data_IF_658024153311
#
_entry.id   IF_658024153311
#
_cell.length_a   1.000
_cell.length_b   1.000
_cell.length_c   1.000
_cell.angle_alpha   90.00
_cell.angle_beta   90.00
_cell.angle_gamma   90.00
#
_symmetry.space_group_name_H-M   'P 1'
#
loop_
_entity.id
_entity.type
_entity.pdbx_description
1 polymer ?
#
# COMPACT_ATOMS: atom_id res chain seq x y z
N UNK A 1 -10.87 6.65 23.65
CA UNK A 1 -11.44 6.92 22.78
C UNK A 1 -10.29 5.75 21.76
N UNK A 2 -10.21 4.98 20.88
CA UNK A 2 -9.16 5.03 19.48
C UNK A 2 -8.94 6.15 18.87
N UNK A 3 -8.04 6.41 18.83
CA UNK A 3 -7.61 7.58 17.68
C UNK A 3 -7.49 6.79 16.19
N UNK A 4 -6.33 5.87 16.57
CA UNK A 4 -5.63 5.57 15.45
C UNK A 4 -5.44 3.84 15.25
N UNK A 5 -6.25 2.99 14.53
CA UNK A 5 -6.13 1.86 14.11
C UNK A 5 -4.99 1.28 13.42
N UNK A 6 -3.74 1.01 13.98
CA UNK A 6 -2.21 0.48 13.07
C UNK A 6 -2.82 -1.44 12.89
N UNK A 7 -3.15 -1.31 11.42
CA UNK A 7 -3.18 -2.48 10.85
C UNK A 7 -2.16 -3.31 10.08
N UNK A 8 -1.23 -4.42 10.93
CA UNK A 8 -0.12 -4.69 10.70
C UNK A 8 -0.67 -6.53 10.30
N UNK A 9 -0.28 -7.14 9.08
CA UNK A 9 -0.49 -8.09 8.34
C UNK A 9 0.90 -9.04 8.90
N UNK A 10 1.14 -9.97 9.08
CA UNK A 10 2.24 -10.92 9.43
C UNK A 10 2.51 -11.75 9.10
N UNK A 11 3.38 -11.95 8.22
CA UNK A 11 4.00 -13.62 7.41
C UNK A 11 5.06 -13.45 7.26
N UNK A 12 5.94 -14.61 8.24
CA UNK A 12 7.45 -14.93 8.23
C UNK A 12 7.91 -13.89 8.30
N UNK A 13 8.05 -13.38 9.35
CA UNK A 13 8.66 -12.23 9.42
C UNK A 13 9.37 -11.87 10.87
N UNK A 14 9.55 -12.64 11.81
CA UNK A 14 10.14 -13.31 12.79
C UNK A 14 11.37 -11.89 13.30
N UNK A 15 12.43 -11.68 12.52
CA UNK A 15 13.43 -11.03 12.91
C UNK A 15 13.36 -9.62 12.81
N UNK A 16 12.29 -9.20 11.99
CA UNK A 16 12.10 -7.46 11.90
C UNK A 16 10.97 -7.65 12.98
N UNK A 17 9.95 -8.23 13.41
CA UNK A 17 8.39 -7.77 13.87
C UNK A 17 8.54 -7.22 15.35
N UNK A 18 9.57 -7.75 16.31
CA UNK A 18 9.81 -7.11 17.60
C UNK A 18 9.99 -5.45 17.12
N UNK A 19 11.60 -5.27 15.96
CA UNK A 19 11.12 -3.59 15.69
C UNK A 19 10.18 -2.91 15.31
N UNK A 20 9.45 -3.52 14.53
CA UNK A 20 8.18 -2.78 13.72
C UNK A 20 6.79 -2.86 15.18
N UNK A 21 7.21 -3.88 16.08
CA UNK A 21 6.06 -3.43 17.49
C UNK A 21 6.63 -2.24 18.16
N UNK A 22 8.18 -2.42 18.55
CA UNK A 22 8.71 -1.39 19.52
C UNK A 22 8.55 0.03 19.00
N UNK A 23 8.75 0.36 17.54
CA UNK A 23 8.67 1.39 16.99
C UNK A 23 6.93 1.93 16.68
N UNK A 24 6.05 1.27 17.27
CA UNK A 24 4.26 1.90 17.36
C UNK A 24 4.33 1.80 18.54
N UNK A 25 4.32 1.20 19.50
CA UNK A 25 4.51 1.22 21.16
C UNK A 25 5.11 2.36 21.55
N UNK A 26 6.49 2.44 20.87
CA UNK A 26 7.06 4.39 21.39
C UNK A 26 6.54 5.24 21.02
N UNK A 27 5.47 5.15 20.36
CA UNK A 27 4.52 6.48 19.51
C UNK A 27 3.95 7.42 20.53
N UNK A 28 4.47 8.71 21.05
CA UNK A 28 3.65 9.78 21.78
C UNK A 28 2.02 9.54 21.93
N UNK A 29 1.80 9.57 20.69
CA UNK A 29 0.33 9.04 20.51
C UNK A 29 -0.16 7.39 21.23
N UNK A 30 -1.07 7.97 22.40
CA UNK A 30 -1.04 6.44 23.16
C UNK A 30 -2.37 6.12 22.84
N UNK A 31 -3.88 6.47 22.14
CA UNK A 31 -5.18 6.44 22.27
C UNK A 31 -4.37 5.20 20.70
N UNK A 32 -3.60 4.59 20.93
CA UNK A 32 -3.79 3.59 19.55
C UNK A 32 -4.32 1.70 20.12
N UNK A 33 -4.48 1.22 19.10
CA UNK A 33 -4.85 -0.05 19.15
C UNK A 33 -4.08 -0.34 18.05
N UNK A 34 -2.95 -1.71 18.00
CA UNK A 34 -2.55 -2.36 17.40
C UNK A 34 -3.65 -3.68 17.16
N UNK A 35 -3.87 -4.20 15.49
CA UNK A 35 -4.60 -5.29 15.29
C UNK A 35 -3.09 -5.88 14.30
N UNK A 36 -2.20 -7.01 15.29
CA UNK A 36 -1.80 -8.07 13.99
C UNK A 36 -2.41 -8.71 13.58
N UNK A 37 -2.33 -9.59 12.54
CA UNK A 37 -3.03 -10.38 12.08
C UNK A 37 -1.71 -11.65 11.47
N UNK A 38 -1.89 -12.77 12.08
CA UNK A 38 -0.91 -13.64 11.65
C UNK A 38 -1.46 -14.77 10.44
N UNK A 39 -0.87 -14.51 9.24
CA UNK A 39 -1.41 -14.65 8.00
C UNK A 39 -0.64 -16.30 7.65
N UNK A 40 -0.65 -17.14 8.80
CA UNK A 40 -0.19 -18.54 8.70
C UNK A 40 1.97 -18.38 8.84
N UNK A 41 1.95 -17.87 9.77
CA UNK A 41 3.22 -17.78 9.73
C UNK A 41 3.75 -18.90 9.90
N UNK A 42 5.06 -19.59 9.90
CA UNK A 42 5.95 -20.88 9.64
C UNK A 42 6.96 -20.76 10.39
N UNK A 43 7.47 -19.76 11.08
CA UNK A 43 8.13 -18.83 11.67
C UNK A 43 8.13 -18.45 12.64
N UNK A 44 8.77 -17.83 13.45
CA UNK A 44 8.44 -17.56 15.15
C UNK A 44 7.96 -16.03 15.39
N UNK A 45 7.23 -15.73 14.45
CA UNK A 45 6.33 -14.75 14.14
C UNK A 45 4.98 -14.67 15.60
N UNK A 46 4.41 -15.66 15.29
CA UNK A 46 3.36 -16.02 16.39
C UNK A 46 3.88 -16.02 17.83
N UNK A 47 4.74 -16.33 18.42
CA UNK A 47 5.82 -16.33 19.14
C UNK A 47 5.97 -14.73 19.78
N UNK A 48 6.55 -14.15 19.01
CA UNK A 48 6.30 -12.88 19.10
C UNK A 48 5.25 -11.89 19.05
N UNK A 49 4.48 -12.18 18.60
CA UNK A 49 2.91 -11.55 18.75
C UNK A 49 2.29 -11.76 19.76
N UNK A 50 2.42 -13.44 20.64
CA UNK A 50 1.65 -13.36 22.04
C UNK A 50 2.71 -12.64 22.87
N UNK A 51 3.71 -13.02 22.97
CA UNK A 51 4.89 -12.24 23.72
C UNK A 51 4.38 -10.45 24.21
N UNK A 52 4.48 -9.75 22.83
CA UNK A 52 4.12 -8.61 22.71
C UNK A 52 3.02 -8.28 23.74
N UNK A 53 1.77 -9.06 23.04
CA UNK A 53 0.57 -9.08 23.22
C UNK A 53 0.41 -8.99 25.11
N UNK A 54 0.94 -9.88 25.81
CA UNK A 54 1.25 -10.28 27.11
C UNK A 54 2.20 -8.63 27.65
N UNK A 55 2.82 -7.95 26.90
CA UNK A 55 3.59 -6.83 27.79
C UNK A 55 2.74 -5.48 27.17
N UNK A 56 1.45 -5.13 26.42
CA UNK A 56 0.82 -4.68 25.85
C UNK A 56 -0.39 -4.12 25.25
N UNK A 57 -1.15 -4.18 26.63
CA UNK A 57 -3.18 -4.37 26.10
C UNK A 57 -3.82 -3.56 25.13
N UNK A 58 -2.73 -2.67 24.41
CA UNK A 58 -3.52 -2.17 23.03
C UNK A 58 -2.93 -2.84 21.75
N UNK A 59 -2.34 -3.91 22.18
CA UNK A 59 -2.42 -5.27 20.85
C UNK A 59 -3.31 -6.05 20.99
N UNK A 60 -3.61 -6.64 19.59
CA UNK A 60 -5.06 -7.58 19.67
C UNK A 60 -4.53 -8.66 18.65
N UNK A 61 -4.59 -9.68 18.90
CA UNK A 61 -4.37 -10.29 17.65
C UNK A 61 -5.56 -11.48 16.88
N UNK A 62 -4.82 -11.36 15.62
CA UNK A 62 -6.02 -12.27 14.98
C UNK A 62 -5.07 -13.39 14.23
N UNK A 63 -5.16 -14.77 13.94
CA UNK A 63 -4.00 -15.97 13.15
C UNK A 63 -5.77 -16.50 12.22
N UNK A 64 -4.97 -16.82 10.89
CA UNK A 64 -5.85 -17.46 10.06
C UNK A 64 -4.66 -18.39 9.06
N UNK A 65 -5.10 -19.23 8.34
CA UNK A 65 -4.73 -19.72 7.49
C UNK A 65 -3.93 -19.23 5.99
N UNK A 66 -3.26 -19.53 5.37
CA UNK A 66 -2.20 -17.81 4.40
C UNK A 66 -3.37 -17.79 3.56
N UNK A 67 -3.60 -16.87 3.46
CA UNK A 67 -4.39 -16.26 2.08
C UNK A 67 -3.96 -15.15 1.65
N UNK A 68 -3.22 -14.83 2.02
CA UNK A 68 -2.48 -13.43 1.50
C UNK A 68 -2.71 -12.05 2.39
N UNK A 69 -1.83 -10.77 1.92
CA UNK A 69 -2.01 -9.61 2.40
C UNK A 69 -3.64 -9.26 2.50
N UNK A 70 -3.86 -9.12 1.46
CA UNK A 70 -5.30 -8.42 1.18
C UNK A 70 -6.32 -9.20 2.61
N UNK A 71 -5.97 -10.34 2.51
CA UNK A 71 -7.30 -11.07 3.51
C UNK A 71 -6.75 -10.65 4.54
N UNK A 72 -5.46 -10.52 5.14
CA UNK A 72 -5.54 -10.40 6.66
C UNK A 72 -5.43 -8.75 6.92
N UNK A 73 -5.21 -7.86 5.74
CA UNK A 73 -5.80 -6.08 6.11
C UNK A 73 -7.28 -6.37 6.17
N UNK A 74 -7.78 -7.15 5.30
CA UNK A 74 -9.50 -7.04 5.64
C UNK A 74 -9.90 -7.18 6.71
N UNK A 75 -9.42 -8.65 7.40
CA UNK A 75 -9.68 -8.88 8.97
C UNK A 75 -9.29 -8.26 9.59
N UNK A 76 -8.54 -7.19 9.82
CA UNK A 76 -7.83 -6.35 10.73
C UNK A 76 -8.88 -5.48 10.44
N UNK A 77 -9.18 -4.86 9.28
CA UNK A 77 -9.93 -3.52 9.16
C UNK A 77 -11.70 -4.13 9.74
N UNK A 78 -12.08 -4.93 9.26
CA UNK A 78 -13.21 -5.28 10.16
C UNK A 78 -13.32 -5.17 11.87
N UNK A 79 -12.11 -5.43 12.20
CA UNK A 79 -11.96 -4.88 13.72
C UNK A 79 -11.76 -3.71 14.53
N UNK A 80 -10.85 -3.56 13.08
CA UNK A 80 -10.83 -1.34 13.45
C UNK A 80 -11.45 -0.65 14.17
N UNK A 81 -10.86 -0.19 15.41
CA UNK A 81 -12.41 0.90 16.17
C UNK A 81 -11.42 2.67 16.03
N UNK A 82 -10.34 2.88 15.31
CA UNK A 82 -9.76 4.08 15.73
C UNK A 82 -10.77 4.59 14.42
N UNK A 83 -10.41 5.94 14.90
CA UNK A 83 -11.24 7.26 13.94
C UNK A 83 -10.39 7.60 12.56
N UNK A 84 -8.66 7.03 12.59
CA UNK A 84 -8.21 6.90 11.65
C UNK A 84 -7.56 5.51 11.37
N UNK A 85 -7.02 4.95 10.30
CA UNK A 85 -6.51 3.48 10.47
C UNK A 85 -5.42 3.89 9.83
N UNK A 86 -4.16 2.78 10.16
CA UNK A 86 -2.79 3.22 9.28
C UNK A 86 -2.29 1.78 8.64
N UNK A 87 -1.87 1.06 7.96
CA UNK A 87 -1.41 0.31 6.97
C UNK A 87 -0.42 0.53 7.54
N UNK A 88 0.27 -1.04 8.18
CA UNK A 88 1.85 -0.93 8.29
C UNK A 88 2.35 -2.03 8.11
N UNK A 89 3.41 -2.13 6.93
CA UNK A 89 4.00 -3.76 6.44
C UNK A 89 4.73 -3.75 8.22
N UNK A 90 4.95 -5.21 8.39
CA UNK A 90 5.49 -6.10 9.57
C UNK A 90 7.00 -5.66 9.75
N UNK A 91 7.45 -5.67 8.38
CA UNK A 91 9.16 -5.61 8.33
C UNK A 91 9.39 -3.86 8.46
N UNK A 92 8.60 -2.95 8.23
CA UNK A 92 9.08 -1.78 8.27
C UNK A 92 9.54 -1.06 9.80
N UNK A 93 9.32 0.43 9.83
CA UNK A 93 9.46 0.89 11.58
C UNK A 93 9.33 2.20 11.48
N UNK A 94 8.31 2.30 12.31
CA UNK A 94 8.00 4.17 11.96
C UNK A 94 9.16 4.79 12.57
N UNK A 95 9.40 6.26 11.84
CA UNK A 95 10.22 7.14 11.83
C UNK A 95 10.01 8.11 12.44
N UNK A 96 10.63 8.40 13.96
CA UNK A 96 10.54 9.41 15.16
C UNK A 96 8.88 9.26 16.08
N UNK A 97 9.12 9.67 17.12
CA UNK A 97 8.03 9.58 18.46
C UNK A 97 6.83 9.69 18.10
N UNK A 98 6.86 11.02 17.39
CA UNK A 98 5.74 11.72 17.09
C UNK A 98 5.02 11.17 16.03
N UNK A 99 5.56 10.45 14.57
CA UNK A 99 4.96 10.17 13.48
C UNK A 99 3.03 9.99 13.34
N UNK A 100 2.52 9.32 14.43
CA UNK A 100 1.20 9.21 14.25
C UNK A 100 0.40 10.12 14.99
N UNK A 101 1.19 10.78 15.93
CA UNK A 101 0.43 12.18 16.96
C UNK A 101 -0.01 12.98 15.71
N UNK A 102 1.54 13.66 14.89
CA UNK A 102 1.68 14.45 13.98
C UNK A 102 0.44 13.99 12.83
N UNK A 103 0.18 13.01 11.89
CA UNK A 103 -0.29 12.52 11.58
C UNK A 103 -1.94 12.75 11.33
N UNK A 104 -2.16 12.08 12.95
CA UNK A 104 -3.74 12.38 13.45
C UNK A 104 -4.16 13.91 13.60
N UNK A 105 -3.37 14.87 14.58
CA UNK A 105 -3.73 16.29 14.89
C UNK A 105 -3.74 16.96 13.05
N UNK A 106 -2.90 16.20 12.65
CA UNK A 106 -3.07 17.10 10.93
C UNK A 106 -4.46 16.77 10.29
N UNK A 107 -4.87 15.40 10.05
CA UNK A 107 -5.68 15.11 9.76
C UNK A 107 -6.99 15.55 10.28
N UNK A 108 -7.33 15.70 11.92
CA UNK A 108 -8.49 16.31 12.49
C UNK A 108 -8.33 17.51 12.04
N UNK A 109 -7.57 18.50 12.22
CA UNK A 109 -7.34 19.61 11.99
C UNK A 109 -8.41 20.28 10.83
N UNK A 110 -8.10 19.26 9.46
CA UNK A 110 -8.14 19.57 7.90
C UNK A 110 -9.57 18.73 7.95
N UNK A 111 -10.13 17.88 8.91
CA UNK A 111 -11.04 17.02 8.16
C UNK A 111 -10.87 16.17 7.57
N UNK A 112 -9.77 15.54 7.28
CA UNK A 112 -8.83 14.69 6.03
C UNK A 112 -9.23 12.96 6.15
N UNK A 113 -10.00 12.88 4.75
CA UNK A 113 -10.25 11.49 4.93
C UNK A 113 -9.00 10.89 4.47
N UNK A 114 -8.09 11.51 3.92
CA UNK A 114 -6.67 10.61 3.75
C UNK A 114 -5.99 11.79 3.89
N UNK A 115 -4.65 11.08 4.76
CA UNK A 115 -3.55 12.20 4.84
C UNK A 115 -2.04 11.43 4.10
N UNK A 116 -1.60 11.30 3.57
CA UNK A 116 -0.26 11.10 2.97
C UNK A 116 1.40 11.72 2.79
N UNK A 117 2.45 10.90 3.22
CA UNK A 117 3.25 11.58 3.94
C UNK A 117 4.95 10.48 2.80
N UNK A 118 5.86 10.80 3.82
CA UNK A 118 6.71 10.17 2.68
C UNK A 118 8.05 9.10 3.52
N UNK A 119 8.89 8.72 2.98
CA UNK A 119 8.92 7.32 3.41
C UNK A 119 10.89 7.80 3.07
N UNK A 120 11.96 7.26 4.12
CA UNK A 120 13.29 7.01 3.65
C UNK A 120 13.26 5.26 3.58
N UNK A 121 14.23 4.79 3.08
CA UNK A 121 14.80 3.34 2.71
C UNK A 121 16.16 2.92 3.09
N UNK A 122 15.86 1.54 4.16
CA UNK A 122 17.24 0.91 4.47
C UNK A 122 17.33 -0.11 4.23
N UNK A 123 18.81 -0.28 4.24
CA UNK A 123 19.03 -2.19 4.36
C UNK A 123 19.19 -2.78 5.21
N UNK A 124 18.59 -4.22 5.66
CA UNK A 124 18.78 -5.14 6.64
C UNK A 124 20.27 -4.76 7.64
N UNK A 125 21.46 -4.34 6.85
CA UNK A 125 22.46 -3.80 7.65
C UNK A 125 22.48 -2.04 8.28
N UNK A 126 20.87 -1.77 8.34
CA UNK A 126 20.67 -0.37 8.81
C UNK A 126 21.48 0.75 7.88
N UNK A 127 21.89 0.42 6.71
CA UNK A 127 22.43 1.85 5.81
C UNK A 127 21.50 2.09 5.10
N UNK A 128 20.87 3.30 5.61
CA UNK A 128 19.71 4.67 5.37
C UNK A 128 20.35 4.62 3.62
N UNK A 129 19.52 5.03 2.79
CA UNK A 129 19.48 5.85 1.57
C UNK A 129 18.30 6.07 0.88
N UNK A 130 18.41 6.88 0.33
CA UNK A 130 16.95 7.88 -0.18
C UNK A 130 16.28 7.90 -1.57
N UNK A 131 15.29 7.09 -1.76
CA UNK A 131 15.30 7.27 -3.23
C UNK A 131 14.32 7.69 -3.82
N UNK A 132 14.94 8.74 -4.61
CA UNK A 132 14.37 10.00 -5.21
C UNK A 132 12.24 9.73 -5.70
N UNK A 133 11.80 8.95 -5.18
CA UNK A 133 10.08 9.01 -5.66
C UNK A 133 9.43 9.55 -4.61
N UNK A 134 9.32 10.37 -4.25
CA UNK A 134 8.67 11.11 -3.05
C UNK A 134 7.25 11.31 -3.58
N UNK A 135 6.17 10.77 -3.38
CA UNK A 135 4.88 11.28 -3.69
C UNK A 135 4.54 12.60 -3.02
N UNK A 136 5.18 13.10 -2.70
CA UNK A 136 4.69 14.49 -1.55
C UNK A 136 5.71 15.49 -2.33
N UNK A 137 6.60 15.34 -3.54
CA UNK A 137 7.20 16.42 -4.05
C UNK A 137 6.61 17.33 -4.76
N UNK A 138 5.33 16.85 -5.65
CA UNK A 138 4.86 17.91 -6.31
C UNK A 138 3.61 18.10 -5.84
N UNK A 139 3.16 17.54 -4.61
CA UNK A 139 2.10 18.42 -3.73
C UNK A 139 2.50 19.61 -2.75
N UNK A 140 1.59 20.23 -2.46
CA UNK A 140 1.75 21.83 -1.28
C UNK A 140 0.93 21.23 -0.08
N UNK A 141 1.61 21.24 1.09
CA UNK A 141 1.31 21.43 2.49
C UNK A 141 0.14 22.21 2.80
N UNK A 142 -1.04 21.88 3.50
CA UNK A 142 -2.14 22.63 3.96
C UNK A 142 -2.97 23.36 2.49
N UNK A 143 -2.89 22.03 1.30
CA UNK A 143 -3.70 22.22 0.49
C UNK A 143 -4.39 21.43 0.20
N UNK A 144 -6.02 21.60 0.33
CA UNK A 144 -7.28 20.09 0.42
C UNK A 144 -7.31 19.82 -1.30
N UNK A 145 -7.04 18.67 -1.71
CA UNK A 145 -6.63 18.32 -2.93
C UNK A 145 -8.01 16.88 -3.04
N UNK A 146 -8.83 17.32 -4.44
CA UNK A 146 -9.57 16.03 -4.60
C UNK A 146 -9.23 15.07 -5.12
N UNK A 147 -9.08 13.54 -4.78
CA UNK A 147 -8.18 12.52 -5.17
C UNK A 147 -8.33 12.40 -7.06
N UNK A 148 -9.08 12.38 -7.77
CA UNK A 148 -8.78 12.69 -9.02
C UNK A 148 -8.14 13.52 -10.05
N UNK A 149 -7.82 14.81 -8.84
CA UNK A 149 -7.11 16.06 -9.32
C UNK A 149 -5.89 15.53 -9.06
N UNK A 150 -5.65 14.78 -7.62
CA UNK A 150 -4.50 14.30 -7.27
C UNK A 150 -3.78 13.46 -7.98
N UNK A 151 -4.72 12.41 -8.51
CA UNK A 151 -4.19 11.15 -9.02
C UNK A 151 -3.42 11.98 -10.47
N UNK A 152 -4.74 12.47 -11.25
CA UNK A 152 -3.93 12.76 -12.35
C UNK A 152 -2.74 13.79 -12.46
N UNK A 153 -2.55 14.79 -11.41
CA UNK A 153 -1.16 15.80 -11.00
C UNK A 153 -0.14 14.24 -10.73
N UNK A 154 -0.13 13.28 -9.91
CA UNK A 154 0.81 12.53 -9.76
C UNK A 154 1.43 11.41 -10.70
N UNK A 155 0.42 11.03 -11.89
CA UNK A 155 0.55 10.44 -12.92
C UNK A 155 0.93 11.55 -14.16
N UNK A 156 0.95 12.62 -14.27
CA UNK A 156 1.81 13.74 -15.16
C UNK A 156 2.70 13.68 -14.63
N UNK A 157 3.39 13.69 -13.37
CA UNK A 157 5.01 13.78 -13.26
C UNK A 157 5.23 12.70 -13.09
N UNK A 158 4.76 11.34 -13.11
CA UNK A 158 4.97 10.56 -12.92
C UNK A 158 6.01 9.70 -11.41
N UNK A 159 4.99 10.42 -10.33
CA UNK A 159 5.00 10.66 -8.94
C UNK A 159 4.62 9.27 -8.15
N UNK A 160 3.27 9.40 -8.95
CA UNK A 160 2.52 8.18 -8.49
C UNK A 160 2.80 7.06 -7.40
N UNK A 161 2.48 6.66 -6.46
CA UNK A 161 2.59 5.95 -5.90
C UNK A 161 1.73 4.95 -5.23
N UNK A 162 1.50 3.98 -5.11
CA UNK A 162 0.03 3.40 -4.62
C UNK A 162 0.49 2.90 -3.02
N UNK A 163 1.18 2.71 -2.63
CA UNK A 163 1.91 1.83 -1.47
C UNK A 163 0.75 2.43 -0.13
N UNK A 164 -0.13 1.61 0.45
CA UNK A 164 -0.77 2.16 1.53
C UNK A 164 -0.53 2.36 2.55
N UNK A 165 0.79 1.92 2.80
CA UNK A 165 2.02 2.00 4.37
C UNK A 165 1.93 3.49 4.76
N UNK A 166 1.82 4.26 3.42
CA UNK A 166 2.41 5.80 3.06
C UNK A 166 1.08 6.58 3.43
N UNK A 167 -0.32 6.06 3.59
CA UNK A 167 -1.58 6.86 3.93
C UNK A 167 -1.99 6.66 5.34
N UNK A 168 -2.56 8.03 6.05
CA UNK A 168 -3.22 7.69 7.20
C UNK A 168 -4.29 7.89 6.86
N UNK A 169 -5.60 7.11 7.00
CA UNK A 169 -7.13 7.35 6.42
C UNK A 169 -8.27 7.44 7.20
N UNK A 170 -9.10 7.85 7.39
CA UNK A 170 -10.49 8.36 7.72
C UNK A 170 -10.97 6.68 7.57
N UNK A 171 -11.32 6.07 8.81
CA UNK A 171 -11.86 4.49 8.81
C UNK A 171 -13.69 5.07 8.45
N UNK A 172 -13.85 6.12 8.86
CA UNK A 172 -15.77 6.04 8.45
C UNK A 172 -15.86 6.13 6.80
N UNK A 173 -14.61 7.35 6.51
CA UNK A 173 -14.80 7.28 5.11
C UNK A 173 -14.67 5.80 4.20
N UNK A 174 -13.67 5.03 5.00
CA UNK A 174 -13.47 3.49 4.30
C UNK A 174 -14.71 2.82 4.64
N UNK A 175 -15.31 3.03 5.23
CA UNK A 175 -16.88 2.44 5.62
C UNK A 175 -17.67 3.08 4.56
N UNK A 176 -17.91 4.17 4.21
CA UNK A 176 -18.52 5.08 3.47
C UNK A 176 -18.67 4.53 1.85
N UNK A 177 -17.48 4.10 1.84
CA UNK A 177 -17.11 3.66 0.24
C UNK A 177 -17.28 2.10 0.50
N UNK A 178 -17.46 1.48 0.75
CA UNK A 178 -16.88 0.14 1.29
C UNK A 178 -15.53 -0.30 0.47
N UNK A 179 -14.78 0.11 0.74
CA UNK A 179 -13.23 0.30 0.51
C UNK A 179 -13.17 -1.12 1.16
N UNK A 180 -12.09 -2.13 0.26
CA UNK A 180 -11.84 -3.25 0.87
C UNK A 180 -10.53 -3.63 0.08
N UNK A 181 -9.37 -4.77 0.28
CA UNK A 181 -8.16 -5.40 -0.15
C UNK A 181 -9.00 -6.46 -1.15
N UNK A 182 -8.66 -6.33 -2.82
CA UNK A 182 -8.99 -7.25 -3.28
C UNK A 182 -8.14 -8.57 -3.07
N UNK A 183 -8.73 -9.81 -2.64
CA UNK A 183 -8.56 -10.88 -2.51
C UNK A 183 -7.56 -11.63 -4.10
N UNK A 184 -6.58 -12.45 -3.45
CA UNK A 184 -5.93 -12.85 -4.36
C UNK A 184 -5.20 -12.84 -5.15
N UNK A 185 -4.86 -11.61 -4.95
CA UNK A 185 -3.81 -10.58 -6.46
C UNK A 185 -2.83 -10.57 -5.44
N UNK A 186 -1.63 -10.32 -5.81
CA UNK A 186 -0.50 -9.40 -5.54
C UNK A 186 -0.25 -7.93 -6.49
N UNK A 187 0.02 -6.51 -5.88
CA UNK A 187 0.02 -5.60 -5.81
C UNK A 187 -1.69 -4.93 -5.73
N UNK A 188 -2.26 -5.77 -4.77
CA UNK A 188 -3.56 -5.20 -4.34
C UNK A 188 -3.59 -3.70 -4.03
N UNK A 189 -2.77 -3.11 -3.73
CA UNK A 189 -2.26 -1.71 -3.31
C UNK A 189 -2.53 -0.95 -4.58
N UNK A 190 -2.33 -1.40 -5.32
CA UNK A 190 -2.52 -0.72 -7.07
C UNK A 190 -4.10 -0.50 -6.90
N UNK A 191 -4.70 -1.60 -7.10
CA UNK A 191 -6.03 -1.48 -6.62
C UNK A 191 -7.12 -0.37 -5.97
N UNK A 192 -6.27 -1.28 -4.18
CA UNK A 192 -7.04 0.09 -3.34
C UNK A 192 -6.48 1.46 -2.91
N UNK A 193 -5.51 1.86 -3.31
CA UNK A 193 -5.06 3.36 -3.42
C UNK A 193 -5.64 3.93 -4.94
N UNK A 194 -5.97 2.94 -5.84
CA UNK A 194 -6.32 4.13 -6.77
C UNK A 194 -7.74 4.22 -6.65
N UNK A 195 -8.30 3.50 -6.49
CA UNK A 195 -10.06 3.41 -5.92
C UNK A 195 -10.32 4.41 -4.56
N UNK A 196 -9.32 4.33 -3.60
CA UNK A 196 -9.65 5.27 -2.53
C UNK A 196 -9.42 6.48 -2.89
N UNK A 197 -8.66 7.15 -3.98
CA UNK A 197 -8.27 8.41 -4.28
C UNK A 197 -8.96 8.67 -5.18
N UNK A 198 -9.76 7.81 -5.99
CA UNK A 198 -10.86 8.39 -7.46
C UNK A 198 -12.34 8.34 -6.20
N UNK A 199 -12.28 8.12 -4.89
CA UNK A 199 -13.74 7.72 -3.70
C UNK A 199 -13.56 9.20 -3.23
N UNK A 200 -12.39 10.03 -2.72
CA UNK A 200 -11.76 10.96 -1.90
C UNK A 200 -11.96 12.55 -2.41
N UNK A 201 -12.29 13.46 -1.70
CA UNK A 201 -12.66 14.49 -2.14
C UNK A 201 -12.01 15.51 -1.04
N UNK A 202 -11.74 15.53 -0.13
CA UNK A 202 -10.58 15.61 1.30
C UNK A 202 -9.33 15.46 1.70
N UNK A 203 -8.13 15.05 0.39
CA UNK A 203 -6.90 14.27 0.99
C UNK A 203 -5.65 15.97 0.94
N UNK A 204 -4.90 15.91 2.09
CA UNK A 204 -3.49 15.89 2.27
C UNK A 204 -2.11 15.45 2.18
N UNK A 205 -1.57 16.32 2.18
CA UNK A 205 -0.33 16.03 2.25
C UNK A 205 0.22 16.21 3.14
N UNK A 206 1.11 15.99 4.18
CA UNK A 206 2.47 15.93 4.96
C UNK A 206 3.96 15.89 4.17
N UNK A 207 5.13 17.11 3.97
CA UNK A 207 6.18 16.86 3.61
C UNK A 207 7.37 15.98 4.75
N UNK A 208 6.65 14.74 4.80
CA UNK A 208 7.74 14.45 6.10
C UNK A 208 8.20 12.81 5.62
N UNK A 209 8.94 12.50 6.90
CA UNK A 209 9.27 11.25 6.22
C UNK A 209 8.68 10.33 7.64
N UNK A 210 8.08 9.53 7.57
CA UNK A 210 7.24 9.08 8.78
C UNK A 210 7.39 7.60 9.00
N UNK A 211 8.32 6.86 7.67
CA UNK A 211 8.37 5.33 7.76
C UNK A 211 9.96 5.20 7.00
N UNK A 212 10.54 4.06 7.93
CA UNK A 212 11.55 3.37 7.70
C UNK A 212 10.92 2.46 6.67
N UNK A 213 11.63 2.49 4.99
CA UNK A 213 11.34 1.35 4.92
C UNK A 213 12.39 -0.01 4.46
N UNK A 214 12.03 -0.81 4.87
CA UNK A 214 13.32 -1.80 4.94
C UNK A 214 13.57 -2.33 3.31
N UNK A 215 14.56 -2.42 3.10
CA UNK A 215 15.02 -3.27 1.67
C UNK A 215 15.36 -4.49 1.66
N UNK A 216 15.28 -5.68 1.20
CA UNK A 216 15.62 -6.75 1.90
C UNK A 216 15.69 -8.04 0.68
N UNK A 217 16.61 -8.68 0.41
CA UNK A 217 16.67 -9.62 -0.68
C UNK A 217 15.32 -10.72 -0.61
N UNK A 218 14.49 -10.84 0.25
CA UNK A 218 13.54 -11.54 0.11
C UNK A 218 12.19 -11.05 0.03
N UNK A 219 12.17 -9.75 -0.03
CA UNK A 219 10.81 -8.92 0.05
C UNK A 219 10.31 -9.35 -1.64
N UNK A 220 8.88 -8.52 -1.70
CA UNK A 220 7.97 -8.87 -2.68
C UNK A 220 8.86 -8.14 -4.02
N UNK A 221 9.07 -7.01 -3.71
CA UNK A 221 9.64 -6.09 -4.88
C UNK A 221 10.75 -6.48 -5.49
N UNK A 222 11.73 -7.07 -4.54
CA UNK A 222 13.15 -7.85 -5.47
C UNK A 222 13.38 -9.23 -5.81
N UNK A 223 11.48 -9.81 -5.23
CA UNK A 223 10.92 -11.14 -6.21
C UNK A 223 11.21 -10.63 -7.97
N UNK A 224 11.51 -12.15 -8.77
CA UNK A 224 11.43 -11.80 -9.94
C UNK A 224 10.16 -11.97 -10.53
N UNK A 225 10.19 -10.37 -11.28
CA UNK A 225 8.82 -10.48 -12.10
C UNK A 225 8.61 -11.87 -13.26
N UNK A 226 7.07 -12.39 -12.90
CA UNK A 226 6.37 -13.31 -13.35
C UNK A 226 4.84 -13.63 -14.01
N UNK A 227 4.73 -14.13 -14.45
CA UNK A 227 3.91 -14.26 -15.03
C UNK A 227 2.18 -13.98 -14.56
N UNK A 228 2.58 -14.07 -12.84
CA UNK A 228 1.85 -13.76 -12.26
C UNK A 228 1.71 -11.86 -11.82
N UNK A 229 2.37 -11.63 -12.00
CA UNK A 229 2.46 -10.01 -12.09
C UNK A 229 1.89 -9.75 -12.63
N UNK A 230 1.99 -9.97 -14.02
CA UNK A 230 1.14 -9.76 -15.29
C UNK A 230 -0.35 -10.00 -15.51
N UNK A 231 -0.74 -10.97 -14.69
CA UNK A 231 -2.21 -11.52 -14.45
C UNK A 231 -2.84 -10.32 -13.37
N UNK A 232 -2.20 -10.27 -12.28
CA UNK A 232 -2.41 -9.64 -11.39
C UNK A 232 -2.95 -7.90 -11.80
N UNK A 233 -1.78 -6.84 -12.29
CA UNK A 233 -1.77 -5.93 -13.49
C UNK A 233 -3.57 -5.96 -13.96
N UNK A 234 -3.11 -6.78 -15.07
CA UNK A 234 -4.57 -7.14 -15.81
C UNK A 234 -6.07 -7.17 -15.08
N UNK A 235 -6.09 -8.16 -13.88
CA UNK A 235 -6.92 -8.30 -13.27
C UNK A 235 -7.71 -6.29 -12.16
N UNK A 236 -6.19 -5.62 -12.14
CA UNK A 236 -6.45 -4.50 -11.57
C UNK A 236 -6.79 -3.79 -12.34
N UNK A 237 -6.46 -3.90 -13.56
CA UNK A 237 -6.98 -3.44 -15.01
C UNK A 237 -8.84 -3.57 -14.94
N UNK A 238 -9.17 -4.70 -14.95
CA UNK A 238 -10.59 -4.99 -15.46
C UNK A 238 -11.50 -4.42 -13.88
N UNK A 239 -10.71 -4.42 -12.74
CA UNK A 239 -11.61 -3.77 -11.69
C UNK A 239 -11.56 -2.35 -11.82
N UNK A 240 -10.83 -1.53 -12.10
CA UNK A 240 -10.81 -0.30 -12.50
C UNK A 240 -11.82 0.37 -13.31
N UNK A 241 -12.07 -0.77 -14.64
CA UNK A 241 -12.60 -0.26 -15.87
C UNK A 241 -14.10 -0.31 -15.26
N UNK A 242 -14.36 -0.73 -13.99
CA UNK A 242 -15.97 -0.79 -13.69
C UNK A 242 -16.09 0.74 -13.15
N UNK A 243 -15.31 1.50 -12.84
CA UNK A 243 -15.76 3.04 -12.52
C UNK A 243 -16.13 3.71 -13.37
N UNK A 244 -17.06 4.58 -13.39
CA UNK A 244 -17.55 5.76 -13.81
C UNK A 244 -16.39 6.85 -14.35
N UNK A 245 -15.76 6.75 -13.88
CA UNK A 245 -14.82 8.16 -14.15
C UNK A 245 -13.37 7.89 -14.96
N UNK A 246 -13.86 7.55 -16.32
CA UNK A 246 -13.12 7.06 -17.08
C UNK A 246 -11.93 7.42 -17.97
N UNK A 247 -12.41 9.03 -17.58
CA UNK A 247 -11.02 9.74 -18.91
C UNK A 247 -9.46 9.66 -17.98
N UNK A 248 -9.63 9.33 -15.96
CA UNK A 248 -8.09 9.65 -15.30
C UNK A 248 -8.05 7.85 -15.12
N UNK A 249 -9.29 7.00 -15.24
CA UNK A 249 -8.70 5.46 -15.45
C UNK A 249 -7.35 5.42 -16.97
N UNK A 250 -8.45 5.73 -17.77
CA UNK A 250 -7.65 5.53 -18.87
C UNK A 250 -5.89 6.29 -19.19
N UNK A 251 -6.13 7.02 -18.47
CA UNK A 251 -4.63 7.98 -17.98
C UNK A 251 -3.92 6.67 -17.27
N UNK A 252 -4.45 6.42 -16.24
CA UNK A 252 -3.82 5.60 -14.95
C UNK A 252 -3.55 4.21 -15.97
N UNK A 253 -4.44 4.17 -16.71
CA UNK A 253 -3.97 2.32 -17.85
C UNK A 253 -2.72 2.78 -18.45
N UNK A 254 -2.69 3.54 -19.08
CA UNK A 254 -1.56 3.99 -20.30
C UNK A 254 -0.43 4.07 -19.42
N UNK A 255 -0.21 4.73 -18.18
CA UNK A 255 0.69 4.92 -17.33
C UNK A 255 0.97 3.37 -16.82
N UNK A 256 0.04 2.45 -16.21
CA UNK A 256 0.80 1.66 -15.06
C UNK A 256 0.52 0.73 -16.46
N UNK A 257 0.20 0.17 -17.49
CA UNK A 257 0.09 -0.91 -18.26
C UNK A 257 1.27 -0.75 -19.34
N UNK A 258 1.59 0.45 -19.45
CA UNK A 258 3.02 1.00 -20.50
C UNK A 258 4.37 -0.11 -19.59
N UNK A 259 4.32 0.29 -18.52
CA UNK A 259 5.41 0.21 -17.41
C UNK A 259 5.12 -1.27 -17.25
N UNK A 260 3.96 -1.91 -17.27
CA UNK A 260 4.03 -3.42 -16.62
C UNK A 260 4.40 -4.33 -18.15
N UNK A 261 4.33 -3.93 -19.05
CA UNK A 261 4.68 -4.52 -20.24
C UNK A 261 5.40 -4.38 -20.83
N UNK A 262 6.29 -3.36 -20.48
CA UNK A 262 7.62 -3.26 -20.75
C UNK A 262 8.56 -4.05 -19.55
N UNK A 263 8.28 -4.19 -18.33
CA UNK A 263 8.91 -4.89 -17.55
C UNK A 263 8.32 -6.63 -17.81
N UNK A 264 7.45 -6.61 -18.92
CA UNK A 264 7.26 -8.01 -19.20
C UNK A 264 8.16 -8.68 -19.75
N UNK A 265 9.14 -7.83 -20.41
CA UNK A 265 9.73 -9.08 -21.35
C UNK A 265 11.07 -9.94 -20.14
N UNK A 266 10.98 -9.85 -19.27
CA UNK A 266 11.22 -10.67 -17.85
C UNK A 266 10.66 -12.18 -17.55
N UNK A 267 9.15 -11.85 -18.09
CA UNK A 267 8.75 -13.08 -17.84
C UNK A 267 8.81 -14.32 -18.95
N UNK A 268 8.56 -16.04 -18.60
CA UNK A 268 9.05 -16.67 -19.30
C UNK A 268 8.65 -16.74 -20.82
N UNK A 269 9.33 -16.72 -21.85
CA UNK A 269 8.96 -16.76 -23.37
C UNK A 269 7.69 -17.74 -23.50
N UNK A 270 7.21 -18.84 -22.45
CA UNK A 270 6.27 -19.87 -22.65
C UNK A 270 5.01 -18.98 -22.29
N UNK A 271 5.15 -17.83 -21.76
CA UNK A 271 4.00 -17.47 -20.82
C UNK A 271 3.14 -16.33 -21.77
N UNK A 272 4.45 -15.23 -22.26
CA UNK A 272 4.00 -14.27 -23.27
C UNK A 272 3.19 -14.53 -24.16
N UNK A 273 2.41 -15.16 -24.83
CA UNK A 273 1.58 -15.24 -25.55
C UNK A 273 0.07 -15.71 -25.21
N UNK A 274 0.22 -15.94 -24.01
CA UNK A 274 -1.01 -16.20 -22.99
C UNK A 274 -1.83 -14.69 -22.68
N UNK A 275 -0.46 -14.01 -21.88
CA UNK A 275 -0.58 -12.08 -21.22
C UNK A 275 -1.34 -11.52 -22.77
N UNK A 276 -0.57 -11.71 -23.64
CA UNK A 276 -0.64 -10.81 -24.74
C UNK A 276 -2.07 -11.40 -24.97
N UNK A 277 -2.17 -12.22 -24.97
CA UNK A 277 -3.77 -12.67 -25.76
C UNK A 277 -5.15 -12.53 -24.96
N UNK A 278 -4.61 -12.40 -23.68
CA UNK A 278 -5.61 -11.73 -22.59
C UNK A 278 -5.79 -10.09 -22.25
N UNK A 279 -4.47 -9.32 -22.91
CA UNK A 279 -4.48 -7.95 -22.97
C UNK A 279 -4.98 -7.42 -24.48
N UNK A 280 -5.50 -8.54 -25.44
CA UNK A 280 -5.80 -8.06 -26.41
C UNK A 280 -7.17 -8.23 -26.41
N UNK A 281 -7.71 -9.48 -26.13
CA UNK A 281 -9.26 -9.30 -25.80
C UNK A 281 -9.85 -8.34 -25.21
N UNK A 282 -9.26 -7.86 -23.34
CA UNK A 282 -9.50 -6.90 -22.99
C UNK A 282 -10.04 -5.97 -23.81
N UNK A 283 -9.14 -5.71 -24.74
CA UNK A 283 -8.74 -4.49 -25.34
C UNK A 283 -7.85 -3.48 -24.65
N UNK A 284 -6.98 -3.86 -23.74
CA UNK A 284 -5.58 -3.18 -23.36
C UNK A 284 -4.51 -2.77 -24.29
N UNK A 285 -4.51 -3.28 -25.41
CA UNK A 285 -3.30 -2.63 -26.15
C UNK A 285 -3.03 -1.60 -26.81
N UNK A 286 -4.57 -0.61 -26.56
CA UNK A 286 -4.45 0.54 -26.86
C UNK A 286 -3.90 1.37 -25.77
N UNK A 287 -3.79 0.56 -24.14
CA UNK A 287 -3.08 1.53 -23.30
C UNK A 287 -1.64 1.43 -23.21
N UNK A 288 -0.95 0.32 -23.83
CA UNK A 288 -0.48 -0.26 -23.87
C UNK A 288 1.02 0.66 -25.12
N UNK A 289 1.81 1.67 -24.75
CA UNK A 289 2.95 1.79 -25.75
C UNK A 289 3.45 0.93 -26.84
N UNK A 290 4.02 1.57 -28.09
CA UNK A 290 4.42 0.96 -29.14
C UNK A 290 6.03 0.10 -28.77
N UNK A 291 6.83 0.91 -27.82
CA UNK A 291 7.97 0.33 -27.05
C UNK A 291 7.95 -0.18 -26.32
N UNK A 292 6.98 -0.31 -25.11
CA UNK A 292 6.58 -1.42 -24.68
C UNK A 292 5.97 -2.71 -24.97
N UNK A 293 5.16 -2.71 -26.26
CA UNK A 293 4.70 -3.79 -26.96
C UNK A 293 5.95 -4.39 -27.53
N UNK A 294 7.14 -4.03 -27.91
CA UNK A 294 8.06 -4.66 -28.88
C UNK A 294 9.11 -4.92 -27.55
N UNK A 295 9.05 -4.27 -27.06
CA UNK A 295 9.96 -4.94 -25.42
C UNK A 295 9.28 -5.55 -24.88
N UNK A 296 8.20 -6.03 -24.85
CA UNK A 296 7.39 -7.36 -24.03
C UNK A 296 8.01 -8.21 -25.06
N UNK A 297 7.82 -8.32 -26.21
CA UNK A 297 8.59 -9.93 -26.95
C UNK A 297 10.14 -10.31 -27.22
N UNK A 298 10.86 -9.08 -26.75
CA UNK A 298 12.02 -9.21 -26.76
C UNK A 298 12.75 -9.93 -25.38
#
# INVERSE_FOLDING_TARGET
MVKVSVILPVYNVAPYLEEAFDSILSQSLKEIEIIAVNDGSTDNSQEIIEKYMQKDARIISFSQENQGQSVARNLALQHARGEYVYMMDSDDVLSGIDALQTCYDYAKKNEAEIVFFDREQFTENHVSFTVQLHSTQYAEENKKYGGKDLLNMLLDTSSYNCVVWLLLINRQHLIHIGQCFYPGIIHEDELFTTELMLNSSSIYCLKQTYVKHRIRSMSTVGRKFTRRNMDCYLTVADELLRFSQKPIIHKYLRYTLSKVFYTGHLISYKDKPAVFWRAMKSGYLKYIGLKSSLKFFT
#
